data_IF_377764478231
#
_entry.id   IF_377764478231
#
_cell.length_a   1.000
_cell.length_b   1.000
_cell.length_c   1.000
_cell.angle_alpha   90.00
_cell.angle_beta   90.00
_cell.angle_gamma   90.00
#
_symmetry.space_group_name_H-M   'P 1'
#
loop_
_entity.id
_entity.type
_entity.pdbx_description
1 polymer ?
#
# COMPACT_ATOMS: atom_id res chain seq x y z
N UNK A 1 53.64 -45.72 29.33
CA UNK A 1 53.66 -45.10 30.08
C UNK A 1 52.81 -43.42 30.08
N UNK A 2 51.68 -43.47 30.06
CA UNK A 2 50.89 -42.33 29.45
C UNK A 2 49.78 -42.49 30.84
N UNK A 3 49.79 -41.09 31.43
CA UNK A 3 48.68 -41.10 32.19
C UNK A 3 47.68 -40.15 31.93
N UNK A 4 46.14 -40.95 32.19
CA UNK A 4 44.97 -39.88 31.35
C UNK A 4 44.60 -39.16 32.85
N UNK A 5 44.38 -38.04 32.24
CA UNK A 5 43.68 -37.09 33.29
C UNK A 5 42.11 -36.79 31.98
N UNK A 6 41.61 -37.24 33.38
CA UNK A 6 39.69 -37.57 33.37
C UNK A 6 39.46 -35.73 33.89
N UNK A 7 38.57 -35.31 32.98
CA UNK A 7 38.09 -33.69 33.50
C UNK A 7 36.26 -34.02 33.76
N UNK A 8 35.82 -34.38 34.50
CA UNK A 8 34.64 -34.30 35.35
C UNK A 8 33.96 -32.67 34.79
N UNK A 9 32.89 -33.26 34.04
CA UNK A 9 31.91 -32.00 33.62
C UNK A 9 31.01 -32.22 34.53
N UNK A 10 30.46 -31.17 35.75
CA UNK A 10 29.28 -31.42 36.25
C UNK A 10 27.93 -30.67 35.60
N UNK A 11 27.03 -31.43 35.54
CA UNK A 11 25.54 -30.91 34.53
C UNK A 11 25.16 -30.22 35.90
N UNK A 12 24.46 -29.14 35.50
CA UNK A 12 23.44 -28.12 36.41
C UNK A 12 22.19 -28.46 35.59
N UNK A 13 21.13 -29.09 36.22
CA UNK A 13 19.88 -29.29 35.60
C UNK A 13 19.01 -27.97 36.04
N UNK A 14 18.88 -28.14 34.96
CA UNK A 14 17.20 -26.34 34.72
C UNK A 14 16.07 -27.00 35.01
N UNK A 15 15.37 -26.73 36.10
CA UNK A 15 13.99 -27.15 36.30
C UNK A 15 12.97 -27.14 35.46
N UNK A 16 12.09 -28.52 34.74
CA UNK A 16 11.13 -27.76 33.85
C UNK A 16 10.10 -27.80 34.85
N UNK A 17 9.30 -26.63 33.66
CA UNK A 17 8.27 -25.53 34.37
C UNK A 17 7.30 -26.87 33.42
N UNK A 18 6.26 -26.99 34.73
CA UNK A 18 5.05 -28.04 34.03
C UNK A 18 4.19 -26.67 33.67
N UNK A 19 3.32 -27.38 32.71
CA UNK A 19 2.60 -26.55 32.15
C UNK A 19 0.84 -26.21 32.87
N UNK A 20 0.20 -25.20 32.85
CA UNK A 20 -0.51 -25.16 33.87
C UNK A 20 -1.80 -25.25 33.64
N UNK A 21 -2.68 -26.11 34.70
CA UNK A 21 -3.91 -27.22 34.52
C UNK A 21 -4.83 -26.59 34.25
N UNK A 22 -5.75 -27.46 33.36
CA UNK A 22 -7.14 -27.38 32.76
C UNK A 22 -8.29 -26.74 33.43
N UNK A 23 -8.22 -26.20 34.94
CA UNK A 23 -9.11 -25.55 35.83
C UNK A 23 -8.93 -23.88 35.69
N UNK A 24 -8.23 -23.38 34.81
CA UNK A 24 -8.27 -21.80 34.86
C UNK A 24 -9.14 -21.56 33.66
N UNK A 25 -9.50 -21.97 33.06
CA UNK A 25 -9.75 -21.65 31.38
C UNK A 25 -11.17 -21.44 31.07
N UNK A 26 -11.90 -21.74 32.42
CA UNK A 26 -13.37 -21.63 32.31
C UNK A 26 -14.35 -20.57 32.76
N UNK A 27 -13.83 -19.72 33.12
CA UNK A 27 -14.51 -18.24 33.73
C UNK A 27 -14.52 -17.08 33.04
N UNK A 28 -13.99 -16.88 31.91
CA UNK A 28 -14.20 -15.67 31.20
C UNK A 28 -15.02 -15.65 29.64
N UNK A 29 -15.78 -16.87 29.22
CA UNK A 29 -16.80 -16.77 28.31
C UNK A 29 -18.19 -16.75 28.17
N UNK A 30 -18.33 -15.93 28.92
CA UNK A 30 -19.72 -16.09 30.02
C UNK A 30 -20.26 -14.56 29.60
N UNK A 31 -20.40 -13.80 29.05
CA UNK A 31 -20.86 -12.36 28.93
C UNK A 31 -20.74 -11.95 27.48
N UNK A 32 -21.24 -12.18 26.51
CA UNK A 32 -21.36 -11.16 25.28
C UNK A 32 -22.08 -12.41 24.43
N UNK A 33 -23.17 -12.57 25.21
CA UNK A 33 -24.56 -13.10 24.00
C UNK A 33 -26.10 -12.21 24.59
N UNK A 34 -26.48 -11.45 23.33
CA UNK A 34 -27.82 -10.62 23.05
C UNK A 34 -27.71 -9.41 23.39
N UNK A 35 -27.75 -8.50 22.69
CA UNK A 35 -28.98 -7.41 22.40
C UNK A 35 -28.88 -7.14 21.06
N UNK A 36 -29.27 -7.57 19.91
CA UNK A 36 -29.54 -7.03 18.28
C UNK A 36 -30.92 -6.31 19.03
N UNK A 37 -30.71 -5.01 18.92
CA UNK A 37 -31.94 -4.25 18.71
C UNK A 37 -32.99 -4.14 17.50
N UNK A 38 -33.58 -5.11 17.49
CA UNK A 38 -34.90 -5.12 16.52
C UNK A 38 -34.97 -3.26 15.73
N UNK A 39 -34.50 -3.17 15.08
CA UNK A 39 -35.15 -1.89 14.23
C UNK A 39 -36.98 -2.33 14.06
N UNK A 40 -37.58 -1.22 14.71
CA UNK A 40 -38.59 -1.18 14.23
C UNK A 40 -38.72 -0.27 13.37
N UNK A 41 -38.98 -0.17 11.70
CA UNK A 41 -39.32 0.85 10.71
C UNK A 41 -40.43 1.59 10.97
N UNK A 42 -39.51 2.58 11.77
CA UNK A 42 -40.70 3.91 11.54
C UNK A 42 -41.62 4.50 10.77
N UNK A 43 -42.55 4.96 11.15
CA UNK A 43 -43.28 5.76 10.00
C UNK A 43 -42.43 6.84 9.29
N UNK A 44 -43.25 6.88 8.08
CA UNK A 44 -42.71 7.81 7.41
C UNK A 44 -42.66 9.64 7.75
N UNK A 45 -43.03 10.06 9.29
CA UNK A 45 -42.49 11.17 9.41
C UNK A 45 -41.46 10.29 10.46
N UNK A 46 -40.94 9.84 11.00
CA UNK A 46 -39.46 9.15 11.43
C UNK A 46 -38.28 9.59 10.59
N UNK A 47 -38.87 9.28 9.36
CA UNK A 47 -37.90 8.69 8.28
C UNK A 47 -37.43 10.33 7.79
N UNK A 48 -38.55 11.22 7.89
CA UNK A 48 -38.37 12.91 7.72
C UNK A 48 -37.21 13.20 8.68
N UNK A 49 -37.89 13.22 10.13
CA UNK A 49 -36.84 13.55 10.61
C UNK A 49 -35.34 12.79 11.01
N UNK A 50 -34.95 11.67 10.60
CA UNK A 50 -33.87 11.17 10.92
C UNK A 50 -33.16 11.95 9.12
N UNK A 51 -34.06 12.09 7.95
CA UNK A 51 -33.31 12.92 6.88
C UNK A 51 -32.55 14.50 7.62
N UNK A 52 -33.61 15.15 8.08
CA UNK A 52 -33.14 16.25 8.74
C UNK A 52 -32.40 16.61 10.11
N UNK A 53 -31.36 15.24 10.37
CA UNK A 53 -30.77 15.00 11.21
C UNK A 53 -29.33 14.96 10.83
N UNK A 54 -29.33 13.87 9.60
CA UNK A 54 -28.52 13.52 8.57
C UNK A 54 -28.24 14.72 7.97
N UNK A 55 -29.21 15.83 7.58
CA UNK A 55 -28.43 17.02 6.73
C UNK A 55 -28.12 18.36 7.81
N UNK A 56 -28.38 17.85 8.70
CA UNK A 56 -26.99 18.77 10.26
C UNK A 56 -25.97 18.07 11.07
N UNK A 57 -25.77 16.78 10.68
CA UNK A 57 -24.47 16.35 10.36
C UNK A 57 -23.53 16.87 9.83
N UNK A 58 -22.55 18.01 10.39
CA UNK A 58 -21.37 18.74 9.61
C UNK A 58 -20.75 17.23 8.82
N UNK A 59 -21.15 17.82 6.99
CA UNK A 59 -20.04 17.17 6.70
C UNK A 59 -18.72 16.96 7.06
N UNK A 60 -18.31 15.34 7.38
CA UNK A 60 -16.71 15.66 7.93
C UNK A 60 -16.41 16.30 6.74
N UNK A 61 -15.96 17.10 6.32
CA UNK A 61 -14.92 18.04 6.03
C UNK A 61 -13.51 16.94 5.80
N UNK A 62 -12.74 16.43 5.55
CA UNK A 62 -11.67 15.91 6.12
C UNK A 62 -11.01 16.53 7.21
N UNK A 63 -10.92 15.64 8.21
CA UNK A 63 -9.69 16.59 9.38
C UNK A 63 -8.59 17.55 9.18
N UNK A 64 -9.21 18.90 9.33
CA UNK A 64 -8.50 20.06 8.77
C UNK A 64 -6.94 19.82 9.38
N UNK A 65 -6.52 18.81 9.31
CA UNK A 65 -4.84 18.53 9.50
C UNK A 65 -3.97 18.88 8.72
N UNK A 66 -3.54 20.24 8.27
CA UNK A 66 -2.51 20.49 7.45
C UNK A 66 -1.26 19.46 7.84
N UNK A 67 -0.70 19.11 6.78
CA UNK A 67 0.44 18.46 6.30
C UNK A 67 1.36 19.97 6.09
N UNK A 68 2.41 20.02 6.84
CA UNK A 68 3.78 20.82 6.94
C UNK A 68 4.39 19.95 5.38
N UNK A 69 4.30 20.84 4.46
CA UNK A 69 5.80 20.57 3.52
C UNK A 69 7.26 20.38 4.07
N UNK A 70 7.97 19.47 4.33
CA UNK A 70 9.41 18.94 4.38
C UNK A 70 9.89 19.49 3.82
N UNK A 71 11.33 20.24 3.89
CA UNK A 71 12.51 20.35 3.14
C UNK A 71 13.16 19.02 3.10
N UNK A 72 13.58 18.73 1.87
CA UNK A 72 14.27 17.72 0.98
C UNK A 72 15.65 17.62 1.77
N UNK A 73 15.86 16.38 2.51
CA UNK A 73 16.75 16.41 3.12
C UNK A 73 18.24 15.55 2.56
N UNK A 74 19.49 16.24 2.61
CA UNK A 74 20.55 15.63 2.03
C UNK A 74 20.60 14.53 2.25
N UNK A 75 20.87 13.47 1.57
CA UNK A 75 21.32 11.81 1.68
C UNK A 75 22.42 11.81 1.55
N UNK A 76 23.61 11.09 2.24
CA UNK A 76 25.45 10.59 2.46
C UNK A 76 24.75 9.43 0.91
N UNK A 77 25.24 8.84 -0.19
CA UNK A 77 25.13 8.63 -1.00
C UNK A 77 26.31 7.04 -0.54
N UNK A 78 25.71 5.83 -0.72
CA UNK A 78 26.20 4.73 -0.13
C UNK A 78 27.68 4.83 -1.10
N UNK A 79 28.65 4.46 -0.40
CA UNK A 79 30.14 4.87 -1.19
C UNK A 79 30.57 4.12 -2.10
N UNK A 80 29.77 2.79 -2.38
CA UNK A 80 30.06 1.79 -3.48
C UNK A 80 28.95 2.08 -4.46
N UNK A 81 28.10 3.26 -4.77
CA UNK A 81 26.75 3.47 -5.28
C UNK A 81 27.84 4.37 -6.70
N UNK A 82 28.02 3.53 -8.05
CA UNK A 82 28.36 3.44 -8.90
C UNK A 82 27.63 5.27 -9.34
N UNK A 83 26.90 5.78 -8.80
CA UNK A 83 26.19 7.05 -9.56
C UNK A 83 26.76 7.64 -8.22
N UNK A 84 26.71 7.53 -7.63
CA UNK A 84 27.30 8.56 -6.29
C UNK A 84 25.93 9.19 -5.46
N UNK A 85 24.74 8.57 -6.11
CA UNK A 85 23.65 9.44 -5.54
C UNK A 85 22.93 10.12 -6.92
N UNK A 86 23.65 10.38 -7.38
CA UNK A 86 23.24 11.43 -8.94
C UNK A 86 22.34 10.25 -9.90
N UNK A 87 21.20 10.81 -9.59
CA UNK A 87 20.38 10.26 -10.48
C UNK A 87 19.24 11.09 -10.47
N UNK A 88 18.57 11.12 -11.97
CA UNK A 88 17.82 12.62 -11.90
C UNK A 88 16.45 12.26 -12.89
N UNK A 89 15.21 12.56 -13.03
CA UNK A 89 14.21 12.40 -14.29
C UNK A 89 14.54 12.84 -15.24
N UNK A 90 15.70 13.86 -15.57
CA UNK A 90 16.52 13.58 -17.10
C UNK A 90 17.06 12.20 -17.40
N UNK A 91 18.35 12.17 -16.51
CA UNK A 91 18.30 10.34 -16.30
C UNK A 91 17.41 9.44 -16.98
N UNK A 92 16.19 9.49 -15.80
CA UNK A 92 15.13 8.36 -15.79
C UNK A 92 14.05 8.39 -17.59
N UNK A 93 14.70 9.71 -18.03
CA UNK A 93 13.77 9.85 -19.18
C UNK A 93 14.57 9.06 -20.36
N UNK A 94 16.17 9.03 -20.08
CA UNK A 94 16.57 8.78 -21.49
C UNK A 94 16.18 7.48 -22.14
N UNK A 95 15.81 7.58 -23.48
CA UNK A 95 15.15 6.80 -24.87
C UNK A 95 14.10 6.31 -24.55
N UNK A 96 12.79 7.61 -23.56
CA UNK A 96 11.75 7.29 -23.50
C UNK A 96 11.46 8.39 -24.93
N UNK A 97 10.31 8.10 -25.68
CA UNK A 97 9.62 9.33 -26.65
C UNK A 97 8.39 9.93 -25.85
N UNK A 98 8.11 10.95 -26.38
CA UNK A 98 7.25 11.77 -25.65
C UNK A 98 7.50 13.05 -24.54
N UNK A 99 6.82 13.96 -24.42
CA UNK A 99 6.68 14.69 -23.20
C UNK A 99 5.56 14.72 -22.01
N UNK A 100 5.85 15.34 -21.44
CA UNK A 100 4.79 15.41 -20.15
C UNK A 100 5.64 14.38 -18.96
N UNK A 101 4.19 13.66 -18.42
CA UNK A 101 4.32 12.74 -16.90
C UNK A 101 4.56 11.42 -17.69
N UNK A 102 5.09 10.75 -15.95
CA UNK A 102 5.63 9.88 -16.19
C UNK A 102 4.82 9.14 -16.00
N UNK A 103 4.21 8.03 -16.55
CA UNK A 103 2.88 6.60 -16.27
C UNK A 103 3.59 5.57 -15.88
N UNK A 104 3.42 5.02 -15.17
CA UNK A 104 3.70 3.23 -14.85
C UNK A 104 2.43 2.41 -15.05
N UNK A 105 3.07 1.52 -15.90
CA UNK A 105 2.00 0.24 -16.13
C UNK A 105 2.53 -1.15 -15.38
N UNK A 106 1.74 -1.37 -14.19
CA UNK A 106 2.44 -2.85 -13.71
C UNK A 106 1.49 -3.98 -14.33
N UNK A 107 2.02 -4.66 -15.10
CA UNK A 107 1.33 -5.84 -15.46
C UNK A 107 1.77 -6.91 -14.24
N UNK A 108 1.00 -7.61 -13.73
CA UNK A 108 0.60 -8.59 -12.29
C UNK A 108 -0.28 -9.44 -12.47
N UNK A 109 -0.21 -10.92 -11.73
CA UNK A 109 -0.54 -11.67 -12.12
C UNK A 109 -1.89 -11.71 -11.22
N UNK A 110 -2.36 -10.53 -11.12
CA UNK A 110 -3.86 -10.42 -10.44
C UNK A 110 -4.39 -9.50 -11.47
N UNK A 111 -3.78 -8.21 -12.44
CA UNK A 111 -4.41 -7.45 -13.40
C UNK A 111 -3.57 -6.46 -13.64
N UNK A 112 -3.77 -5.81 -14.28
CA UNK A 112 -2.89 -4.60 -14.83
C UNK A 112 -3.14 -3.61 -13.88
N UNK A 113 -2.18 -2.54 -13.66
CA UNK A 113 -1.98 -1.58 -12.43
C UNK A 113 -1.86 -0.39 -14.13
N UNK A 114 -2.63 0.25 -13.85
CA UNK A 114 -2.32 2.28 -14.15
C UNK A 114 -1.65 3.03 -12.85
N UNK A 115 -0.40 3.33 -13.09
CA UNK A 115 -0.24 4.62 -12.06
C UNK A 115 0.41 5.61 -12.88
N UNK A 116 -0.26 6.80 -12.68
CA UNK A 116 0.16 8.38 -12.46
C UNK A 116 1.54 8.79 -11.73
N UNK A 117 2.84 9.16 -11.91
CA UNK A 117 3.74 9.56 -11.49
C UNK A 117 3.88 10.88 -11.34
N UNK A 118 3.64 11.51 -10.05
CA UNK A 118 3.82 13.15 -9.60
C UNK A 118 4.82 13.53 -9.53
N UNK A 119 5.66 13.66 -10.68
CA UNK A 119 7.46 13.98 -11.02
C UNK A 119 7.38 15.40 -10.40
N UNK A 120 6.33 16.36 -10.73
CA UNK A 120 6.91 18.01 -9.45
C UNK A 120 6.22 18.28 -7.96
N UNK A 121 5.82 16.79 -7.86
CA UNK A 121 6.00 16.48 -6.18
C UNK A 121 6.64 15.82 -5.94
N UNK A 122 6.94 15.13 -6.10
CA UNK A 122 8.39 14.22 -5.55
C UNK A 122 9.36 13.73 -7.02
N UNK A 123 9.97 14.41 -7.14
CA UNK A 123 11.05 14.30 -8.31
C UNK A 123 12.55 13.07 -7.93
N UNK A 124 12.96 13.18 -7.57
CA UNK A 124 13.83 12.21 -6.81
C UNK A 124 13.11 11.28 -6.67
N UNK A 125 12.22 10.89 -6.10
CA UNK A 125 11.52 9.46 -5.66
C UNK A 125 11.09 8.94 -7.24
N UNK A 126 10.40 9.57 -7.98
CA UNK A 126 9.54 9.37 -9.45
C UNK A 126 10.91 8.88 -10.19
N UNK A 127 12.01 9.97 -10.19
CA UNK A 127 13.10 9.62 -11.25
C UNK A 127 13.75 8.25 -10.45
N UNK A 128 13.77 7.67 -9.09
CA UNK A 128 14.31 6.76 -8.49
C UNK A 128 13.39 5.18 -9.27
N UNK A 129 12.02 5.79 -8.89
CA UNK A 129 11.13 4.59 -9.08
C UNK A 129 11.38 3.81 -10.99
N UNK A 130 10.97 5.00 -11.75
CA UNK A 130 11.85 5.26 -13.11
C UNK A 130 12.99 4.50 -13.51
N UNK A 131 13.86 5.02 -12.95
CA UNK A 131 15.20 4.52 -12.80
C UNK A 131 15.62 3.01 -13.21
N UNK A 132 15.00 2.28 -11.66
CA UNK A 132 14.59 0.95 -11.23
C UNK A 132 14.04 -0.17 -11.90
N UNK A 133 12.47 0.71 -12.35
CA UNK A 133 11.65 0.07 -13.39
C UNK A 133 12.39 -0.40 -14.68
N UNK A 134 12.90 0.60 -15.10
CA UNK A 134 13.45 1.02 -16.75
C UNK A 134 14.95 0.07 -16.63
N UNK A 135 15.33 -0.33 -15.43
CA UNK A 135 16.82 -0.67 -15.38
C UNK A 135 18.12 0.13 -15.62
N UNK A 136 17.86 1.11 -15.63
CA UNK A 136 18.44 2.59 -16.09
C UNK A 136 19.64 2.83 -14.58
N UNK A 137 18.88 2.92 -13.58
CA UNK A 137 19.78 3.00 -12.37
C UNK A 137 19.96 1.83 -11.59
N UNK A 138 21.78 1.50 -11.66
CA UNK A 138 21.81 0.46 -11.21
C UNK A 138 21.36 0.27 -9.82
N UNK A 139 21.21 -1.15 -9.34
CA UNK A 139 20.70 -1.17 -8.03
C UNK A 139 21.68 -2.94 -7.87
N UNK A 140 21.67 -3.09 -6.61
CA UNK A 140 22.84 -4.21 -5.67
C UNK A 140 21.90 -5.07 -5.87
N UNK A 141 22.19 -6.15 -6.35
CA UNK A 141 21.55 -7.38 -6.31
C UNK A 141 21.41 -8.07 -5.12
N UNK A 142 20.43 -9.61 -5.13
CA UNK A 142 20.98 -10.12 -3.52
C UNK A 142 21.81 -10.88 -3.38
N UNK A 143 23.02 -10.86 -4.94
CA UNK A 143 24.03 -11.78 -4.85
C UNK A 143 25.37 -10.21 -4.19
N UNK A 144 24.70 -9.22 -3.63
CA UNK A 144 25.65 -8.29 -3.68
C UNK A 144 26.44 -7.24 -4.39
N UNK A 145 25.95 -7.48 -5.89
CA UNK A 145 26.79 -7.27 -7.07
C UNK A 145 25.74 -6.00 -7.88
N UNK A 146 26.02 -4.69 -7.75
CA UNK A 146 25.57 -4.05 -8.65
C UNK A 146 25.04 -4.54 -10.09
N UNK A 147 24.37 -3.85 -10.66
CA UNK A 147 23.42 -4.62 -11.85
C UNK A 147 22.65 -3.34 -12.55
N UNK A 148 22.69 -3.56 -13.73
CA UNK A 148 21.69 -2.34 -14.65
C UNK A 148 20.63 -3.21 -15.44
N UNK A 149 19.50 -3.59 -14.50
CA UNK A 149 18.17 -4.25 -14.99
C UNK A 149 17.26 -3.85 -14.34
N UNK A 150 16.23 -3.89 -14.80
CA UNK A 150 14.85 -3.93 -14.45
C UNK A 150 14.47 -4.49 -12.88
N UNK A 151 14.34 -3.77 -11.92
CA UNK A 151 14.21 -4.50 -10.35
C UNK A 151 12.76 -4.94 -10.11
N UNK A 152 11.80 -4.29 -10.84
CA UNK A 152 10.62 -4.64 -10.30
C UNK A 152 9.85 -6.09 -11.07
N UNK A 153 10.20 -6.25 -12.33
CA UNK A 153 9.82 -7.65 -12.64
C UNK A 153 10.80 -8.86 -12.07
N UNK A 154 9.71 -9.75 -12.16
CA UNK A 154 9.20 -10.66 -10.60
C UNK A 154 9.06 -10.40 -9.30
N UNK A 155 9.07 -9.02 -8.67
CA UNK A 155 8.69 -9.02 -7.31
C UNK A 155 7.69 -9.33 -7.22
N UNK A 156 7.35 -9.75 -5.98
CA UNK A 156 6.26 -9.91 -5.28
C UNK A 156 5.42 -8.61 -4.64
N UNK A 157 4.07 -8.77 -4.06
CA UNK A 157 3.42 -8.01 -3.16
C UNK A 157 3.50 -8.80 -1.93
N UNK A 158 4.87 -8.46 -0.89
CA UNK A 158 5.18 -9.40 -0.21
C UNK A 158 4.98 -9.15 1.26
N UNK A 159 3.85 -7.94 1.38
CA UNK A 159 3.08 -7.80 2.23
C UNK A 159 1.61 -7.11 1.86
N UNK A 160 0.63 -7.73 2.89
CA UNK A 160 -1.13 -7.45 2.18
C UNK A 160 -1.62 -7.06 3.80
N UNK A 161 -2.12 -6.24 3.69
CA UNK A 161 -2.96 -5.91 4.96
C UNK A 161 -4.16 -4.75 4.06
N UNK A 162 -5.36 -6.12 4.05
CA UNK A 162 -6.65 -5.77 3.50
C UNK A 162 -6.88 -4.15 4.11
N UNK A 163 -7.83 -3.54 3.72
CA UNK A 163 -8.39 -1.94 4.00
C UNK A 163 -7.25 -0.80 4.44
N UNK A 164 -5.60 -1.30 4.42
CA UNK A 164 -4.80 -0.75 4.62
C UNK A 164 -4.15 -0.58 3.54
N UNK A 165 -3.35 -1.87 3.01
CA UNK A 165 -2.14 -1.52 1.98
C UNK A 165 -1.58 -2.76 1.02
N UNK A 166 -1.05 -2.56 0.08
CA UNK A 166 -0.33 -3.79 -0.63
C UNK A 166 1.07 -3.26 -0.89
N UNK A 167 2.25 -3.83 -0.50
CA UNK A 167 3.47 -3.63 -0.54
C UNK A 167 4.90 -4.37 -1.36
N UNK A 168 5.07 -4.09 -2.40
CA UNK A 168 6.41 -4.21 -3.33
C UNK A 168 7.39 -3.79 -3.35
N UNK A 169 8.45 -4.37 -4.35
CA UNK A 169 9.17 -3.37 -4.69
C UNK A 169 10.83 -3.84 -3.79
N UNK A 170 10.69 -5.47 -3.41
CA UNK A 170 11.49 -6.02 -2.39
C UNK A 170 12.14 -6.84 -3.35
N UNK A 171 13.75 -6.56 -4.10
CA UNK A 171 14.25 -7.48 -5.00
C UNK A 171 14.33 -8.84 -4.18
N UNK A 172 14.31 -9.35 -2.78
CA UNK A 172 14.26 -10.34 -2.32
C UNK A 172 12.86 -10.97 -1.55
N UNK A 173 11.80 -9.92 -2.36
CA UNK A 173 10.46 -10.92 -2.19
C UNK A 173 9.76 -11.35 -0.83
N UNK A 174 10.99 -11.25 0.38
CA UNK A 174 10.35 -10.82 1.91
C UNK A 174 10.28 -9.80 2.87
N UNK A 175 10.90 -8.44 2.29
CA UNK A 175 10.91 -7.33 3.06
C UNK A 175 12.12 -6.71 3.74
N UNK A 176 13.02 -7.34 3.00
CA UNK A 176 14.16 -7.14 3.68
C UNK A 176 15.08 -6.84 2.92
N UNK A 177 14.72 -6.57 1.67
CA UNK A 177 16.28 -6.16 0.63
C UNK A 177 15.56 -4.50 0.07
N UNK A 178 16.35 -4.04 -0.55
CA UNK A 178 16.51 -2.92 -0.97
C UNK A 178 17.50 -2.69 -2.41
N UNK A 179 17.53 -1.49 -2.91
CA UNK A 179 18.64 -1.37 -4.25
C UNK A 179 19.84 -1.26 -3.52
N UNK A 180 20.57 -0.94 -2.65
CA UNK A 180 21.59 -0.66 -1.93
C UNK A 180 22.11 0.94 -1.60
N UNK A 181 21.46 1.53 -2.14
CA UNK A 181 21.16 3.08 -1.44
C UNK A 181 19.96 3.55 -0.67
N UNK A 182 19.92 4.90 -0.65
CA UNK A 182 18.56 5.23 0.10
C UNK A 182 18.75 6.82 -0.75
N UNK A 183 17.25 7.02 -0.73
CA UNK A 183 16.82 8.07 -1.24
C UNK A 183 16.00 9.53 -0.41
N UNK A 184 16.35 11.01 0.07
CA UNK A 184 15.53 10.96 1.33
C UNK A 184 13.64 11.25 0.84
N UNK A 185 13.00 11.88 1.85
CA UNK A 185 11.79 11.64 1.65
C UNK A 185 11.11 13.29 1.40
N UNK A 186 10.56 13.27 0.16
CA UNK A 186 9.77 14.25 -0.64
C UNK A 186 8.58 14.48 0.07
N UNK A 187 8.49 14.90 1.51
CA UNK A 187 6.74 15.24 1.85
C UNK A 187 6.61 16.87 1.40
N UNK A 188 5.03 17.02 0.68
CA UNK A 188 5.00 17.84 0.07
C UNK A 188 3.70 18.61 0.74
N UNK A 189 3.22 19.86 0.45
CA UNK A 189 2.32 20.02 1.46
C UNK A 189 0.93 19.77 1.36
N UNK A 190 -0.29 19.31 2.43
CA UNK A 190 -1.35 18.81 2.45
C UNK A 190 -1.29 17.25 1.80
N UNK A 191 0.31 16.57 1.73
CA UNK A 191 -0.26 15.41 1.51
C UNK A 191 -0.67 14.33 2.43
N UNK A 192 -1.75 13.87 2.29
CA UNK A 192 -2.91 13.22 2.88
C UNK A 192 -2.20 11.41 2.84
N UNK A 193 -2.35 10.61 3.30
CA UNK A 193 -2.90 9.46 2.78
C UNK A 193 -4.15 9.06 3.10
N UNK A 194 -5.14 9.37 2.65
CA UNK A 194 -6.79 9.49 2.98
C UNK A 194 -7.41 9.08 1.90
N UNK A 195 -7.13 8.41 0.71
CA UNK A 195 -7.72 7.59 -0.22
C UNK A 195 -7.15 6.79 -0.91
N UNK A 196 -7.76 5.40 -1.60
CA UNK A 196 -7.40 3.87 -2.41
C UNK A 196 -6.35 4.46 -3.07
N UNK A 197 -5.17 3.45 -3.65
CA UNK A 197 -4.85 3.90 -5.07
C UNK A 197 -3.28 4.76 -4.56
N UNK A 198 -3.56 5.41 -3.47
CA UNK A 198 -1.92 6.26 -3.27
C UNK A 198 -0.84 5.23 -3.72
N UNK A 199 0.21 5.47 -4.38
CA UNK A 199 1.50 5.21 -4.61
C UNK A 199 2.25 5.94 -3.80
N UNK A 200 3.36 5.30 -2.50
CA UNK A 200 4.05 5.70 -1.80
C UNK A 200 5.30 4.61 -1.04
N UNK A 201 6.67 5.45 -1.03
CA UNK A 201 7.49 5.09 -0.57
C UNK A 201 7.51 4.31 0.58
N UNK A 202 7.92 2.82 0.66
CA UNK A 202 8.33 2.08 2.21
C UNK A 202 9.58 2.78 2.64
N UNK A 203 9.78 2.93 3.81
CA UNK A 203 10.73 3.46 4.41
C UNK A 203 11.39 2.41 5.81
N UNK A 204 12.41 2.98 6.50
CA UNK A 204 12.37 2.71 8.06
C UNK A 204 12.80 3.66 8.48
N UNK A 205 12.38 4.51 8.70
CA UNK A 205 12.65 5.36 9.59
C UNK A 205 13.19 7.09 8.59
N UNK A 206 12.89 8.80 8.81
CA UNK A 206 13.03 9.28 7.66
C UNK A 206 14.33 9.06 7.07
N UNK A 207 14.21 9.71 5.79
CA UNK A 207 15.24 9.60 4.18
C UNK A 207 15.90 8.16 4.47
N UNK A 208 14.89 7.04 4.30
CA UNK A 208 15.37 5.84 4.14
C UNK A 208 14.86 4.87 3.12
N UNK A 209 13.81 5.74 1.98
CA UNK A 209 13.45 5.59 1.05
C UNK A 209 14.47 4.58 0.01
N UNK A 210 14.12 3.19 -0.30
CA UNK A 210 14.56 2.77 -1.25
C UNK A 210 14.09 1.92 -2.66
N UNK A 211 13.85 0.63 -2.77
CA UNK A 211 12.70 0.19 -3.72
C UNK A 211 11.60 0.18 -3.70
N UNK A 212 11.37 -0.54 -2.22
CA UNK A 212 10.05 -1.10 -1.87
C UNK A 212 9.40 0.31 -2.10
N UNK A 213 7.62 -0.32 -2.43
CA UNK A 213 6.60 0.68 -2.11
C UNK A 213 5.92 0.25 -1.60
N UNK A 214 4.21 0.71 -1.66
CA UNK A 214 3.10 0.46 -1.26
C UNK A 214 2.03 0.98 -2.30
N UNK A 215 0.98 0.74 -1.97
CA UNK A 215 -0.62 1.30 -2.77
C UNK A 215 -1.30 0.85 -1.89
N UNK A 216 -2.38 1.91 -1.53
CA UNK A 216 -3.38 2.79 -0.45
C UNK A 216 -4.14 1.56 -0.93
N UNK A 217 -4.90 0.49 0.30
CA UNK A 217 -6.21 -0.11 0.16
C UNK A 217 -7.03 0.63 0.85
N UNK A 218 -6.71 1.48 1.40
CA UNK A 218 -7.76 2.57 2.42
C UNK A 218 -7.04 3.53 2.98
N UNK A 219 -7.49 4.54 3.91
CA UNK A 219 -7.02 6.00 4.30
C UNK A 219 -6.17 5.50 5.63
N UNK A 220 -5.28 5.90 5.52
CA UNK A 220 -4.47 6.21 7.15
C UNK A 220 -3.55 6.74 7.54
N UNK A 221 -4.41 7.99 7.79
CA UNK A 221 -3.94 9.23 8.32
C UNK A 221 -2.44 9.57 9.34
N UNK A 222 -2.45 8.26 9.40
CA UNK A 222 -1.43 7.97 11.26
C UNK A 222 0.54 8.57 10.15
N UNK A 223 0.10 7.77 8.67
CA UNK A 223 1.35 8.02 7.79
C UNK A 223 1.82 9.48 7.28
N UNK A 224 0.84 10.37 7.43
CA UNK A 224 0.96 11.63 7.07
C UNK A 224 2.01 12.32 7.91
N UNK A 225 3.15 13.01 6.58
CA UNK A 225 4.20 13.61 7.04
C UNK A 225 5.71 12.34 7.49
N UNK A 226 5.36 11.25 7.27
CA UNK A 226 5.98 10.54 7.44
C UNK A 226 6.66 9.17 5.70
N UNK A 227 6.12 9.98 5.43
CA UNK A 227 6.19 8.69 3.51
C UNK A 227 6.00 9.75 2.91
N UNK A 228 6.48 9.42 1.66
CA UNK A 228 6.12 10.00 0.24
C UNK A 228 5.30 9.52 -0.38
N UNK A 229 4.55 10.86 -1.05
CA UNK A 229 3.25 10.27 -1.90
C UNK A 229 4.22 10.50 -2.94
N UNK A 230 3.96 9.62 -4.37
CA UNK A 230 4.74 9.90 -5.55
C UNK A 230 3.35 10.06 -6.70
N UNK A 231 2.67 9.54 -6.42
CA UNK A 231 1.73 8.94 -7.23
C UNK A 231 0.43 8.54 -6.94
N UNK A 232 -0.12 7.93 -8.21
CA UNK A 232 -1.52 6.92 -7.78
C UNK A 232 -1.80 5.86 -8.70
N UNK A 233 -2.36 5.02 -8.46
CA UNK A 233 -2.17 3.77 -9.27
C UNK A 233 -4.28 3.18 -9.41
N UNK A 234 -4.49 2.86 -10.09
CA UNK A 234 -5.57 2.56 -10.71
C UNK A 234 -5.76 1.57 -11.49
N UNK A 235 -6.51 0.27 -11.54
CA UNK A 235 -7.95 0.70 -11.47
C UNK A 235 -7.99 -0.05 -9.95
N UNK A 236 -9.14 0.69 -9.19
CA UNK A 236 -8.93 -0.19 -7.95
C UNK A 236 -9.62 -1.64 -7.61
N UNK A 237 -10.58 -2.16 -8.54
CA UNK A 237 -10.47 -3.36 -8.68
C UNK A 237 -9.13 -4.28 -8.31
N UNK A 238 -8.60 -4.14 -9.25
CA UNK A 238 -7.25 -4.66 -9.02
C UNK A 238 -6.45 -4.54 -7.99
N UNK A 239 -6.52 -3.62 -6.84
CA UNK A 239 -6.18 -3.00 -5.99
C UNK A 239 -6.50 -4.07 -4.67
N UNK A 240 -7.48 -4.37 -4.81
CA UNK A 240 -8.94 -4.67 -3.66
C UNK A 240 -8.27 -6.35 -4.31
N UNK A 241 -8.32 -6.82 -4.98
CA UNK A 241 -8.18 -7.95 -5.67
C UNK A 241 -6.81 -8.41 -4.74
N UNK A 242 -5.98 -7.80 -5.02
CA UNK A 242 -4.52 -7.68 -4.54
C UNK A 242 -4.76 -8.02 -2.77
N UNK A 243 -5.46 -6.83 -2.28
CA UNK A 243 -5.65 -6.86 -0.79
C UNK A 243 -6.42 -8.01 -0.17
N UNK A 244 -7.17 -8.70 -1.12
CA UNK A 244 -7.73 -9.78 -0.57
C UNK A 244 -6.35 -11.23 -0.51
N UNK A 245 -5.71 -11.06 -0.87
CA UNK A 245 -4.82 -12.21 -1.45
C UNK A 245 -4.55 -13.05 -0.05
N UNK A 246 -4.59 -14.30 0.25
CA UNK A 246 -4.42 -15.10 1.05
C UNK A 246 -3.45 -14.79 2.00
N UNK A 247 -3.19 -14.24 3.51
CA UNK A 247 -1.98 -13.89 4.05
C UNK A 247 -1.86 -15.15 5.50
N UNK A 248 -0.81 -15.03 6.25
CA UNK A 248 -0.18 -15.29 7.27
C UNK A 248 0.31 -14.76 7.96
N UNK A 249 -0.46 -13.57 9.21
CA UNK A 249 -0.55 -11.85 9.79
C UNK A 249 -0.73 -11.62 8.19
N UNK A 250 0.41 -10.50 8.15
CA UNK A 250 0.49 -9.52 6.94
C UNK A 250 1.29 -9.88 5.51
N UNK A 251 1.89 -11.06 5.82
CA UNK A 251 2.96 -12.00 4.86
C UNK A 251 1.74 -12.88 3.52
N UNK A 252 1.77 -12.43 2.60
CA UNK A 252 1.15 -13.09 1.39
C UNK A 252 1.65 -14.36 1.43
N UNK A 253 0.77 -15.57 1.44
CA UNK A 253 0.98 -16.84 1.34
C UNK A 253 1.17 -17.37 -0.21
N UNK A 254 0.88 -16.40 -1.02
CA UNK A 254 0.46 -16.80 -2.65
C UNK A 254 1.06 -15.44 -3.33
N UNK A 255 1.92 -14.71 -3.19
CA UNK A 255 1.96 -13.67 -3.42
C UNK A 255 1.66 -13.08 -4.95
N UNK A 256 0.99 -11.91 -5.30
CA UNK A 256 0.62 -11.45 -6.27
C UNK A 256 2.14 -10.93 -6.69
N UNK A 257 2.72 -11.46 -8.56
CA UNK A 257 3.87 -10.64 -8.85
C UNK A 257 3.72 -9.57 -9.98
N UNK A 258 4.46 -8.73 -9.47
CA UNK A 258 4.48 -8.60 -10.99
C UNK A 258 5.48 -8.55 -11.87
N UNK A 259 4.52 -8.71 -12.72
CA UNK A 259 5.04 -9.44 -14.05
C UNK A 259 6.31 -8.47 -14.88
N UNK A 260 5.64 -7.30 -15.00
CA UNK A 260 6.64 -6.48 -15.53
C UNK A 260 6.13 -4.58 -15.05
N UNK A 261 7.46 -3.72 -15.57
CA UNK A 261 6.38 -2.56 -14.71
C UNK A 261 7.29 -1.54 -16.89
N UNK A 262 6.66 -1.03 -16.74
CA UNK A 262 6.40 -0.46 -18.49
C UNK A 262 6.17 1.09 -18.07
N UNK A 263 7.30 1.71 -18.32
CA UNK A 263 7.15 3.40 -18.24
C UNK A 263 7.10 4.43 -19.70
N UNK A 264 5.91 5.14 -19.26
CA UNK A 264 5.57 5.97 -20.93
C UNK A 264 5.62 7.44 -20.43
N UNK A 265 5.61 7.89 -21.61
CA UNK A 265 5.32 9.63 -21.29
C UNK A 265 3.62 9.93 -21.35
N UNK A 266 2.89 10.61 -21.03
CA UNK A 266 1.85 11.01 -21.50
C UNK A 266 1.96 12.74 -20.89
N UNK A 267 1.04 13.72 -22.55
CA UNK A 267 1.01 14.95 -22.73
C UNK A 267 0.40 15.84 -21.39
N UNK A 268 -0.75 15.10 -20.71
CA UNK A 268 -1.22 15.34 -19.97
C UNK A 268 -1.37 14.53 -18.96
N UNK A 269 -1.83 15.00 -17.17
CA UNK A 269 -1.80 13.89 -16.19
C UNK A 269 -3.59 14.04 -16.90
N UNK A 270 -3.82 12.29 -16.79
CA UNK A 270 -5.41 12.17 -16.44
C UNK A 270 -6.26 13.14 -15.56
N UNK A 271 -7.17 13.89 -15.71
CA UNK A 271 -7.73 14.06 -14.71
C UNK A 271 -8.36 13.12 -14.10
N UNK A 272 -8.65 13.18 -12.65
CA UNK A 272 -9.08 12.37 -12.03
C UNK A 272 -10.53 12.24 -12.25
N UNK A 273 -10.83 11.06 -12.95
CA UNK A 273 -12.36 10.06 -13.46
C UNK A 273 -12.87 10.53 -11.91
N UNK A 274 -13.76 11.67 -12.13
CA UNK A 274 -14.75 11.25 -10.88
C UNK A 274 -16.07 10.25 -10.88
N UNK A 275 -15.32 9.84 -9.65
CA UNK A 275 -16.58 8.26 -9.18
C UNK A 275 -18.01 8.61 -9.97
N UNK A 276 -18.62 7.69 -10.43
CA UNK A 276 -19.88 7.95 -10.91
C UNK A 276 -20.45 8.63 -9.40
N UNK A 277 -21.14 9.37 -9.39
CA UNK A 277 -22.49 10.06 -8.57
C UNK A 277 -23.63 9.15 -8.29
N UNK A 278 -23.47 8.19 -7.28
CA UNK A 278 -24.53 7.32 -7.09
C UNK A 278 -25.88 7.80 -7.23
N UNK A 279 -25.86 8.78 -7.80
CA UNK A 279 -27.28 9.33 -8.24
C UNK A 279 -28.20 9.18 -9.27
N UNK A 280 -27.74 8.25 -9.73
CA UNK A 280 -28.07 7.95 -11.32
C UNK A 280 -28.79 6.09 -11.39
N UNK A 281 -28.98 6.09 -10.25
CA UNK A 281 -29.74 3.87 -9.91
C UNK A 281 -31.28 4.38 -9.81
N UNK A 282 -31.86 5.31 -9.17
CA UNK A 282 -33.09 5.36 -8.32
C UNK A 282 -34.17 6.26 -9.38
N UNK A 283 -34.20 5.73 -10.66
CA UNK A 283 -35.42 6.41 -11.41
C UNK A 283 -35.70 5.32 -12.14
N UNK A 284 -35.66 3.78 -12.24
CA UNK A 284 -36.05 3.01 -13.21
C UNK A 284 -36.99 1.63 -12.39
N UNK A 285 -38.01 1.82 -12.02
CA UNK A 285 -39.03 0.80 -11.39
C UNK A 285 -40.15 1.48 -10.65
N UNK A 286 -40.79 1.68 -12.19
CA UNK A 286 -42.26 1.80 -11.77
C UNK A 286 -43.57 1.62 -13.17
N UNK A 287 -43.44 0.47 -13.12
CA UNK A 287 -44.70 -0.55 -14.20
C UNK A 287 -45.59 -0.38 -13.46
N UNK A 288 -47.10 -0.35 -14.10
CA UNK A 288 -48.64 -0.74 -13.45
C UNK A 288 -48.63 -2.22 -13.86
N UNK A 289 -48.65 -2.82 -12.71
CA UNK A 289 -49.51 -4.11 -13.14
C UNK A 289 -50.69 -4.16 -13.13
N UNK A 290 -51.15 -4.18 -14.29
CA UNK A 290 -52.73 -4.70 -14.50
C UNK A 290 -52.87 -5.80 -13.98
N UNK A 291 -53.74 -6.06 -12.91
CA UNK A 291 -54.35 -7.56 -12.72
C UNK A 291 -55.68 -8.10 -13.86
N UNK A 292 -55.80 -8.64 -14.31
CA UNK A 292 -57.30 -9.23 -14.88
C UNK A 292 -57.90 -9.72 -13.96
N UNK A 293 -59.64 -9.08 -13.79
CA UNK A 293 -60.53 -9.56 -12.89
C UNK A 293 -60.94 -10.66 -14.10
N UNK A 294 -61.42 -11.63 -12.74
CA UNK A 294 -62.14 -13.11 -13.23
C UNK A 294 -63.53 -12.66 -12.87
N UNK A 295 -64.54 -12.91 -14.06
CA UNK A 295 -65.71 -13.04 -13.45
C UNK A 295 -66.85 -14.30 -14.12
N UNK A 296 -67.46 -14.83 -13.78
CA UNK A 296 -68.21 -16.04 -13.75
C UNK A 296 -67.38 -17.61 -13.90
#
# INVERSE_FOLDING_TARGET
MTVGLGTLVAGCDEPKKEPPSKSTIRRETAAAASVQPRLKLGTSKDIKGLMQRLKKLPHQQGSGRKVAAKPVASVVPSPDDPLKGKFDLEDAAKGLKGEGYFKATMDTTAGKLECELWQDKAPITVANFVGLARGLRPWKNPDGKWVKKPLYDGTPFHRVIKGFMIQGGDPNGNGSGGPGFVIPDEVWEDAHHDERGLLCMANRGPNTNGSQFFIMDGAASHLDGGYTIFGKCGPEEVIQKIATTPVRGDKATDPVKIKTVKITREAKMPEPKAAPSASAAASASAAPSSAPSAAA
#
